data_IF_772997209513
#
_entry.id   IF_772997209513
#
_cell.length_a   1.000
_cell.length_b   1.000
_cell.length_c   1.000
_cell.angle_alpha   90.00
_cell.angle_beta   90.00
_cell.angle_gamma   90.00
#
_symmetry.space_group_name_H-M   'P 1'
#
loop_
_entity.id
_entity.type
_entity.pdbx_description
1 polymer ?
#
# COMPACT_ATOMS: atom_id res chain seq x y z
N UNK A 1 -31.58 -7.13 29.65
CA UNK A 1 -30.57 -8.71 30.25
C UNK A 1 -29.98 -9.04 29.09
N UNK A 2 -28.56 -9.28 29.67
CA UNK A 2 -27.72 -9.30 27.97
C UNK A 2 -27.92 -10.22 27.24
N UNK A 3 -27.01 -9.84 25.97
CA UNK A 3 -27.53 -9.83 24.90
C UNK A 3 -25.72 -11.22 24.17
N UNK A 4 -26.03 -12.16 23.59
CA UNK A 4 -25.11 -12.66 22.32
C UNK A 4 -23.97 -13.08 22.56
N UNK A 5 -23.32 -14.08 22.90
CA UNK A 5 -21.66 -14.35 22.30
C UNK A 5 -21.56 -15.22 21.51
N UNK A 6 -21.64 -14.97 20.05
CA UNK A 6 -21.42 -16.05 19.04
C UNK A 6 -20.12 -15.32 18.51
N UNK A 7 -19.28 -16.07 17.72
CA UNK A 7 -17.77 -15.69 17.73
C UNK A 7 -16.95 -16.10 18.67
N UNK A 8 -16.46 -16.70 18.99
CA UNK A 8 -14.38 -17.27 18.62
C UNK A 8 -14.56 -18.40 19.61
N UNK A 9 -14.69 -19.65 18.44
CA UNK A 9 -14.08 -20.97 18.24
C UNK A 9 -13.81 -21.64 17.13
N UNK A 10 -13.34 -20.59 15.89
CA UNK A 10 -12.84 -21.49 14.73
C UNK A 10 -11.36 -20.87 14.48
N UNK A 11 -10.37 -22.16 15.15
CA UNK A 11 -9.04 -21.71 15.00
C UNK A 11 -8.37 -22.78 15.26
N UNK A 12 -9.46 -23.94 15.86
CA UNK A 12 -8.63 -25.33 16.81
C UNK A 12 -8.63 -26.72 15.95
N UNK A 13 -9.58 -26.89 15.22
CA UNK A 13 -9.85 -27.98 14.02
C UNK A 13 -9.20 -28.07 13.12
N UNK A 14 -8.17 -28.19 12.94
CA UNK A 14 -7.11 -28.36 12.08
C UNK A 14 -5.75 -28.81 12.94
N UNK A 15 -6.03 -29.82 14.22
CA UNK A 15 -4.88 -31.03 14.34
C UNK A 15 -5.28 -32.28 14.46
N UNK A 16 -4.68 -32.19 13.06
CA UNK A 16 -5.19 -34.06 12.71
C UNK A 16 -3.78 -34.64 11.84
N UNK A 17 -2.52 -34.99 12.24
CA UNK A 17 -2.04 -35.64 11.16
C UNK A 17 -0.87 -34.93 10.22
N UNK A 18 0.34 -34.60 10.41
CA UNK A 18 1.26 -34.95 9.89
C UNK A 18 2.36 -34.35 10.14
N UNK A 19 3.43 -35.39 10.66
CA UNK A 19 4.60 -34.91 11.73
C UNK A 19 5.43 -34.27 10.83
N UNK A 20 6.38 -33.17 11.06
CA UNK A 20 7.47 -32.03 10.82
C UNK A 20 7.53 -30.59 11.65
N UNK A 21 8.40 -30.61 12.59
CA UNK A 21 8.08 -29.33 13.44
C UNK A 21 8.00 -28.08 12.47
N UNK A 22 7.39 -26.72 13.04
CA UNK A 22 7.55 -25.66 12.39
C UNK A 22 6.72 -24.53 13.37
N UNK A 23 7.43 -24.50 15.10
CA UNK A 23 7.40 -23.70 15.58
C UNK A 23 8.02 -22.00 15.13
N UNK A 24 9.05 -22.13 14.58
CA UNK A 24 9.75 -21.06 13.88
C UNK A 24 8.95 -20.54 12.99
N UNK A 25 8.38 -21.27 11.59
CA UNK A 25 7.62 -21.15 10.81
C UNK A 25 6.23 -20.74 10.67
N UNK A 26 5.64 -21.31 11.97
CA UNK A 26 4.30 -20.50 12.18
C UNK A 26 4.32 -18.91 12.69
N UNK A 27 5.22 -18.92 13.50
CA UNK A 27 5.97 -17.08 14.23
C UNK A 27 6.40 -16.29 13.80
N UNK A 28 6.62 -16.88 12.56
CA UNK A 28 7.34 -15.88 11.18
C UNK A 28 6.05 -15.43 10.47
N UNK A 29 5.03 -16.54 10.16
CA UNK A 29 4.01 -16.27 9.12
C UNK A 29 2.89 -15.69 10.25
N UNK A 30 2.49 -15.55 11.75
CA UNK A 30 1.90 -15.10 12.26
C UNK A 30 2.68 -13.27 12.41
N UNK A 31 3.69 -13.53 12.66
CA UNK A 31 4.44 -12.08 12.15
C UNK A 31 4.34 -11.11 11.35
N UNK A 32 4.25 -11.86 9.93
CA UNK A 32 3.65 -11.45 8.80
C UNK A 32 2.13 -11.46 8.40
N UNK A 33 1.39 -12.40 8.54
CA UNK A 33 -0.07 -11.59 8.25
C UNK A 33 -0.64 -10.89 9.13
N UNK A 34 0.42 -10.43 10.88
CA UNK A 34 -0.27 -9.20 11.48
C UNK A 34 0.49 -8.11 10.94
N UNK A 35 1.72 -8.02 10.83
CA UNK A 35 2.33 -6.96 9.93
C UNK A 35 1.30 -6.35 8.55
N UNK A 36 1.14 -7.37 7.76
CA UNK A 36 0.05 -6.91 6.54
C UNK A 36 -1.36 -6.71 7.20
N UNK A 37 -1.51 -6.80 8.12
CA UNK A 37 -3.27 -6.35 8.81
C UNK A 37 -2.69 -5.04 9.27
N UNK A 38 -1.57 -4.77 9.97
CA UNK A 38 -1.52 -3.35 10.78
C UNK A 38 -1.24 -2.39 9.59
N UNK A 39 -0.85 -3.17 8.57
CA UNK A 39 -0.37 -1.80 7.36
C UNK A 39 -1.78 -1.20 6.50
N UNK A 40 -2.50 -2.75 6.47
CA UNK A 40 -4.21 -2.54 5.73
C UNK A 40 -4.77 -1.30 6.52
N UNK A 41 -4.83 -1.27 7.73
CA UNK A 41 -5.67 -0.69 8.65
C UNK A 41 -5.09 1.06 8.36
N UNK A 42 -4.16 1.10 8.51
CA UNK A 42 -3.56 2.35 8.51
C UNK A 42 -3.32 2.84 6.42
N UNK A 43 -3.96 2.55 5.29
CA UNK A 43 -4.51 2.04 3.97
C UNK A 43 -4.77 3.43 4.02
N UNK A 44 -6.19 4.15 5.03
CA UNK A 44 -7.51 5.62 4.61
C UNK A 44 -6.25 6.88 5.40
N UNK A 45 -5.56 6.73 5.92
CA UNK A 45 -4.85 7.80 6.82
C UNK A 45 -3.74 8.24 5.27
N UNK A 46 -2.90 7.22 4.80
CA UNK A 46 -1.88 7.18 3.82
C UNK A 46 -2.60 7.91 2.19
N UNK A 47 -3.58 7.42 2.00
CA UNK A 47 -4.47 7.79 0.63
C UNK A 47 -4.78 9.05 1.18
N UNK A 48 -5.54 9.20 2.34
CA UNK A 48 -5.60 10.91 2.67
C UNK A 48 -4.39 12.01 2.53
N UNK A 49 -3.39 11.54 2.80
CA UNK A 49 -2.36 12.43 2.56
C UNK A 49 -1.24 12.42 1.10
N UNK A 50 -1.41 11.59 0.43
CA UNK A 50 -1.60 11.41 -0.86
C UNK A 50 -2.34 12.55 -1.94
N UNK A 51 -3.44 12.24 -1.30
CA UNK A 51 -4.52 13.40 -1.65
C UNK A 51 -4.40 14.43 -1.77
N UNK A 52 -3.67 15.37 -0.82
CA UNK A 52 -3.68 16.43 -0.17
C UNK A 52 -2.16 16.94 -0.62
N UNK A 53 -1.19 15.92 -1.24
CA UNK A 53 0.18 16.51 -1.59
C UNK A 53 -0.19 16.61 -3.18
N UNK A 54 -0.75 15.02 -3.89
CA UNK A 54 -0.57 14.90 -5.18
C UNK A 54 -2.28 15.60 -5.80
N UNK A 55 -3.18 16.27 -5.05
CA UNK A 55 -4.32 16.07 -5.66
C UNK A 55 -5.33 15.32 -6.45
N UNK A 56 -6.34 15.03 -7.21
CA UNK A 56 -6.91 14.36 -7.85
C UNK A 56 -6.97 14.85 -9.42
N UNK A 57 -6.82 14.08 -10.32
CA UNK A 57 -6.84 14.50 -11.84
C UNK A 57 -7.53 13.11 -12.56
N UNK A 58 -9.01 13.49 -12.89
CA UNK A 58 -9.73 12.29 -13.84
C UNK A 58 -8.79 11.90 -15.06
N UNK A 59 -8.07 12.77 -15.76
CA UNK A 59 -7.08 12.75 -16.82
C UNK A 59 -5.96 12.51 -16.65
N UNK A 60 -5.07 12.02 -17.98
CA UNK A 60 -3.98 11.70 -17.69
C UNK A 60 -3.03 13.04 -17.62
N UNK A 61 -2.13 13.64 -16.93
CA UNK A 61 -1.27 14.34 -17.09
C UNK A 61 -0.16 13.86 -16.93
N UNK A 62 1.04 15.05 -17.01
CA UNK A 62 2.45 15.00 -16.55
C UNK A 62 2.67 14.95 -15.17
N UNK A 63 4.07 14.01 -14.63
CA UNK A 63 4.62 14.44 -13.68
C UNK A 63 5.63 15.51 -13.56
N UNK A 64 6.29 16.36 -12.46
CA UNK A 64 7.17 17.02 -13.04
C UNK A 64 8.80 16.62 -13.69
N UNK A 65 8.69 14.92 -13.61
CA UNK A 65 9.95 14.34 -14.21
C UNK A 65 9.75 14.07 -15.53
N UNK A 66 8.41 13.90 -16.47
CA UNK A 66 8.47 13.90 -17.20
C UNK A 66 7.45 12.70 -17.47
N UNK A 67 7.25 11.91 -16.88
CA UNK A 67 6.38 10.57 -16.32
C UNK A 67 4.55 11.34 -16.80
N UNK A 68 4.15 9.82 -17.51
CA UNK A 68 2.45 10.44 -17.47
C UNK A 68 2.37 9.80 -16.23
N UNK A 69 1.18 10.32 -15.49
CA UNK A 69 0.38 10.13 -14.31
C UNK A 69 -1.22 10.40 -14.74
N UNK A 70 -2.13 9.77 -13.76
CA UNK A 70 -3.35 9.69 -13.66
C UNK A 70 -4.12 9.54 -12.36
N UNK A 71 -5.20 10.24 -11.98
CA UNK A 71 -5.99 9.95 -10.33
C UNK A 71 -4.87 10.47 -9.45
N UNK A 72 -4.01 10.03 -8.80
CA UNK A 72 -3.26 11.07 -7.33
C UNK A 72 -1.91 10.02 -7.70
N UNK A 73 -1.18 11.02 -8.42
CA UNK A 73 0.19 10.32 -9.00
C UNK A 73 0.46 9.25 -9.31
N UNK A 74 -0.66 8.27 -9.52
CA UNK A 74 -0.41 6.98 -10.42
C UNK A 74 0.37 7.02 -11.78
N UNK A 75 1.51 6.72 -11.30
CA UNK A 75 2.65 6.53 -12.60
C UNK A 75 2.46 5.43 -13.56
N UNK A 76 1.77 5.87 -14.74
CA UNK A 76 1.62 4.98 -15.66
C UNK A 76 3.09 4.55 -16.09
N UNK A 77 3.67 5.27 -16.28
CA UNK A 77 5.05 4.98 -16.70
C UNK A 77 5.80 3.86 -16.13
N UNK A 78 5.92 3.91 -15.23
CA UNK A 78 6.52 3.08 -13.33
C UNK A 78 7.01 1.59 -14.18
N UNK A 79 6.13 0.71 -14.47
CA UNK A 79 6.00 -0.89 -14.64
C UNK A 79 4.40 -0.78 -15.36
N UNK A 80 4.95 -0.71 -17.01
CA UNK A 80 3.80 -0.32 -17.52
C UNK A 80 2.83 -1.56 -17.82
N UNK A 81 3.06 -3.16 -17.73
CA UNK A 81 2.54 -4.29 -17.32
C UNK A 81 2.00 -4.61 -16.67
N UNK A 82 2.32 -4.14 -15.44
CA UNK A 82 1.63 -4.24 -14.18
C UNK A 82 0.56 -2.76 -14.03
N UNK A 83 0.66 -1.66 -14.80
CA UNK A 83 -0.28 -0.52 -14.96
C UNK A 83 -1.34 -1.14 -15.90
N UNK A 84 -1.16 -2.09 -16.83
CA UNK A 84 -1.91 -1.89 -18.25
C UNK A 84 -2.98 -3.10 -17.44
N UNK A 85 -2.48 -4.00 -16.41
CA UNK A 85 -3.26 -5.10 -15.77
C UNK A 85 -4.01 -4.29 -14.59
N UNK A 86 -3.39 -3.36 -13.98
CA UNK A 86 -4.26 -2.27 -13.15
C UNK A 86 -5.39 -1.75 -13.69
N UNK A 87 -5.30 -0.89 -14.69
CA UNK A 87 -6.53 0.13 -14.92
C UNK A 87 -7.54 -1.41 -15.69
N UNK A 88 -6.53 -1.87 -16.43
CA UNK A 88 -7.96 -3.47 -16.75
C UNK A 88 -8.52 -4.16 -15.78
N UNK A 89 -8.14 -3.85 -14.49
CA UNK A 89 -9.35 -4.46 -13.18
C UNK A 89 -9.86 -3.75 -12.99
N UNK A 90 -9.93 -2.47 -13.15
CA UNK A 90 -10.62 -1.09 -12.84
C UNK A 90 -11.57 -0.84 -13.92
N UNK A 91 -11.79 -1.69 -15.08
CA UNK A 91 -12.25 -1.47 -16.03
C UNK A 91 -12.00 -0.32 -17.38
N UNK A 92 -11.10 0.29 -16.87
CA UNK A 92 -10.12 1.30 -17.69
C UNK A 92 -9.24 0.52 -18.87
N UNK A 93 -9.34 1.87 -19.92
CA UNK A 93 -8.50 1.05 -20.94
C UNK A 93 -6.68 1.71 -21.26
N UNK A 94 -6.06 1.54 -20.73
CA UNK A 94 -4.78 1.82 -20.03
C UNK A 94 -4.31 2.49 -21.56
N UNK A 95 -4.07 2.01 -22.67
CA UNK A 95 -3.55 2.94 -23.84
C UNK A 95 -4.51 4.48 -24.29
N UNK A 96 -5.91 4.43 -23.90
CA UNK A 96 -6.41 5.38 -24.05
C UNK A 96 -6.50 6.47 -22.99
N UNK A 97 -6.31 5.97 -21.97
CA UNK A 97 -6.03 6.72 -20.68
C UNK A 97 -4.71 7.45 -20.94
N UNK A 98 -3.73 6.88 -21.12
CA UNK A 98 -2.16 7.03 -21.08
C UNK A 98 -2.32 8.55 -21.90
N UNK A 99 -3.08 8.00 -23.36
CA UNK A 99 -3.14 8.73 -24.84
C UNK A 99 -3.95 10.49 -24.36
N UNK A 100 -4.56 10.47 -23.24
CA UNK A 100 -5.66 11.29 -23.18
C UNK A 100 -6.80 11.47 -23.23
N UNK A 101 -7.51 9.99 -24.27
CA UNK A 101 -8.64 10.16 -25.31
C UNK A 101 -9.51 9.48 -23.99
N UNK A 102 -9.41 8.99 -22.55
CA UNK A 102 -10.35 8.80 -21.89
C UNK A 102 -9.72 9.07 -20.38
N UNK A 103 -10.83 9.45 -19.27
CA UNK A 103 -10.19 9.77 -17.71
C UNK A 103 -10.91 9.04 -16.84
N UNK A 104 -10.58 8.77 -16.20
CA UNK A 104 -10.40 7.66 -14.70
C UNK A 104 -11.93 8.40 -14.06
N UNK A 105 -13.09 8.03 -13.58
CA UNK A 105 -13.85 8.09 -12.76
C UNK A 105 -13.00 8.27 -11.32
N UNK A 106 -14.40 8.40 -10.13
CA UNK A 106 -14.31 8.42 -9.09
C UNK A 106 -13.91 7.03 -8.33
N UNK A 107 -14.66 6.06 -9.01
CA UNK A 107 -14.41 4.87 -8.65
C UNK A 107 -13.34 4.25 -8.92
N UNK A 108 -12.62 4.15 -10.01
CA UNK A 108 -11.66 3.58 -10.62
C UNK A 108 -10.35 4.36 -10.08
N UNK A 109 -10.43 5.62 -9.60
CA UNK A 109 -9.33 6.56 -9.50
C UNK A 109 -9.07 5.76 -7.71
N UNK A 110 -10.41 5.91 -6.83
CA UNK A 110 -10.19 5.12 -5.62
C UNK A 110 -9.57 3.99 -5.42
N UNK A 111 -9.90 3.04 -6.25
CA UNK A 111 -9.62 1.69 -6.68
C UNK A 111 -7.86 1.57 -6.99
N UNK A 112 -7.52 2.58 -7.62
CA UNK A 112 -5.93 2.60 -8.09
C UNK A 112 -5.41 3.03 -6.65
N UNK A 113 -5.83 4.16 -6.20
CA UNK A 113 -5.38 4.77 -5.12
C UNK A 113 -5.42 4.03 -4.32
N UNK A 114 -6.08 3.34 -3.72
CA UNK A 114 -5.75 2.07 -2.45
C UNK A 114 -5.25 1.13 -3.13
N UNK A 115 -4.89 0.31 -4.16
CA UNK A 115 -3.94 -0.18 -4.58
C UNK A 115 -2.32 0.29 -4.34
N UNK A 116 -2.69 1.37 -4.78
CA UNK A 116 -0.73 2.05 -4.74
C UNK A 116 -0.60 2.29 -3.02
N UNK A 117 -1.34 2.89 -2.43
CA UNK A 117 -1.89 3.61 -1.12
C UNK A 117 -1.12 2.36 -0.48
N UNK A 118 -1.70 0.51 -0.07
CA UNK A 118 -1.32 -0.28 -0.05
C UNK A 118 0.79 -0.65 -0.75
N UNK A 119 1.01 -0.53 -1.83
CA UNK A 119 1.99 -0.68 -2.56
C UNK A 119 3.31 0.27 -1.63
N UNK A 120 2.78 1.23 -1.68
CA UNK A 120 3.59 2.19 -1.11
C UNK A 120 4.20 2.03 0.52
N UNK A 121 3.33 1.76 1.25
CA UNK A 121 3.43 0.96 2.63
C UNK A 121 4.55 -0.23 2.47
N UNK A 122 3.68 -1.05 1.60
CA UNK A 122 4.67 -2.62 1.67
C UNK A 122 5.89 -2.22 1.04
N UNK A 123 6.57 -1.20 0.46
CA UNK A 123 7.52 -0.35 -0.22
C UNK A 123 8.03 -0.01 0.61
N UNK A 124 7.47 0.35 1.57
CA UNK A 124 8.73 1.52 2.71
C UNK A 124 9.11 0.53 3.92
N UNK A 125 7.76 -0.81 4.18
CA UNK A 125 8.38 -1.63 5.35
C UNK A 125 9.71 -2.65 5.20
N UNK A 126 9.66 -2.62 3.82
CA UNK A 126 10.85 -3.18 3.12
C UNK A 126 11.70 -2.19 3.44
N UNK A 127 11.90 -1.05 3.82
CA UNK A 127 13.16 -0.52 3.80
C UNK A 127 13.17 0.44 5.40
N UNK A 128 11.85 0.25 5.92
CA UNK A 128 11.75 0.19 7.50
C UNK A 128 11.92 -0.61 8.23
N UNK A 129 12.31 -1.39 9.03
CA UNK A 129 12.10 -2.82 9.79
C UNK A 129 11.23 -2.35 10.75
N UNK A 130 11.02 -1.57 11.84
CA UNK A 130 10.36 -0.77 12.63
C UNK A 130 9.11 -0.39 12.36
N UNK A 131 8.39 -0.67 10.69
CA UNK A 131 7.68 1.09 10.51
C UNK A 131 6.48 0.06 10.76
N UNK A 132 6.12 -0.83 11.40
CA UNK A 132 4.68 -1.62 11.85
C UNK A 132 5.09 -1.27 12.70
N UNK A 133 5.53 -0.82 13.69
CA UNK A 133 5.96 -0.45 14.87
C UNK A 133 5.62 1.02 15.15
N UNK A 134 5.02 1.75 14.33
CA UNK A 134 4.81 3.58 14.19
C UNK A 134 3.07 3.35 13.68
N UNK A 135 2.69 4.47 14.53
CA UNK A 135 1.58 4.88 14.15
C UNK A 135 1.16 5.32 12.48
N UNK A 136 -0.39 5.30 12.18
CA UNK A 136 -0.61 5.08 10.69
C UNK A 136 -0.21 6.25 10.21
N UNK A 137 -0.24 7.53 11.10
CA UNK A 137 0.28 8.67 10.08
C UNK A 137 1.80 9.02 10.45
N UNK A 138 2.40 8.48 11.16
CA UNK A 138 4.18 7.92 10.42
C UNK A 138 4.28 7.02 9.41
N UNK A 139 3.80 6.01 9.41
CA UNK A 139 3.67 5.04 8.28
C UNK A 139 3.04 5.65 7.06
N UNK A 140 1.94 6.83 6.99
CA UNK A 140 2.00 7.64 5.74
C UNK A 140 2.71 8.40 5.02
N UNK A 141 3.82 8.89 6.41
CA UNK A 141 4.46 9.89 5.49
C UNK A 141 5.68 8.71 4.73
N UNK A 142 5.88 7.60 5.50
CA UNK A 142 7.14 6.92 4.74
C UNK A 142 6.06 6.31 3.48
N UNK A 143 4.99 5.93 3.51
CA UNK A 143 4.45 5.58 2.13
C UNK A 143 4.33 6.81 1.09
N UNK A 144 3.97 8.16 1.61
CA UNK A 144 3.94 9.33 0.81
C UNK A 144 5.43 9.31 0.18
N UNK A 145 6.32 9.30 0.72
CA UNK A 145 8.00 9.02 0.20
C UNK A 145 8.03 8.19 -0.64
N UNK A 146 7.59 6.91 -0.60
CA UNK A 146 7.55 5.34 -1.55
C UNK A 146 6.58 5.98 -3.05
N UNK A 147 5.55 6.45 -2.67
CA UNK A 147 4.35 6.80 -3.73
C UNK A 147 5.19 7.54 -4.75
N UNK A 148 5.76 9.10 -3.81
CA UNK A 148 6.34 10.10 -4.63
C UNK A 148 7.73 9.45 -5.32
N UNK A 149 8.81 8.37 -5.24
CA UNK A 149 9.89 8.33 -5.48
C UNK A 149 10.02 7.07 -6.65
N UNK A 150 8.56 6.76 -6.88
CA UNK A 150 8.51 5.26 -7.61
C UNK A 150 9.52 4.43 -7.34
N UNK A 151 9.91 3.20 -8.41
CA UNK A 151 10.63 2.37 -8.04
C UNK A 151 12.34 2.69 -8.02
N UNK A 152 12.12 3.71 -8.32
CA UNK A 152 13.92 4.42 -8.29
C UNK A 152 14.64 5.04 -7.05
N UNK A 153 14.03 4.86 -5.92
CA UNK A 153 14.59 4.86 -4.82
C UNK A 153 14.46 3.32 -3.82
N UNK A 154 15.07 3.18 -3.98
CA UNK A 154 15.23 1.45 -3.14
C UNK A 154 16.35 2.31 -2.11
N UNK A 155 15.62 3.79 -1.28
CA UNK A 155 15.41 4.44 -0.18
C UNK A 155 16.40 3.73 0.85
N UNK A 156 17.51 3.37 1.42
CA UNK A 156 18.26 2.87 2.51
C UNK A 156 17.74 4.17 3.24
N UNK A 157 16.67 4.11 4.31
CA UNK A 157 17.21 4.72 5.65
C UNK A 157 18.11 4.69 6.71
N UNK A 158 19.14 5.04 6.57
CA UNK A 158 20.38 4.58 7.65
C UNK A 158 19.98 6.15 8.14
N UNK A 159 19.57 6.46 7.96
CA UNK A 159 20.04 8.12 8.81
C UNK A 159 18.61 8.21 9.20
N UNK A 160 17.27 8.36 8.67
CA UNK A 160 16.56 9.38 8.30
C UNK A 160 15.62 8.84 9.38
N UNK A 161 15.62 7.58 10.21
CA UNK A 161 15.18 6.48 11.31
C UNK A 161 15.48 7.22 12.70
N UNK A 162 17.25 7.49 12.80
CA UNK A 162 17.73 7.94 14.10
C UNK A 162 16.93 9.46 14.41
N UNK A 163 16.23 10.38 13.80
CA UNK A 163 15.65 11.16 14.08
C UNK A 163 14.11 10.75 14.49
N UNK A 164 13.02 9.85 14.23
CA UNK A 164 11.98 9.18 14.33
C UNK A 164 11.93 8.16 15.17
N UNK A 165 13.26 8.37 15.60
CA UNK A 165 13.27 7.26 17.25
C UNK A 165 12.71 8.43 18.47
N UNK A 166 11.14 7.66 19.15
CA UNK A 166 10.81 8.55 20.00
C UNK A 166 12.08 8.97 21.28
N UNK A 167 12.41 10.50 21.27
CA UNK A 167 12.89 10.58 22.63
C UNK A 167 12.13 10.11 24.16
N UNK A 168 12.46 9.36 24.43
CA UNK A 168 11.98 8.29 25.54
C UNK A 168 11.36 9.56 26.58
#
# INVERSE_FOLDING_TARGET
>A
MAKSAAAVVICVLFLGVFMGTPAVASRKMCKGAVSLAIRALCIPTTESLFMKHDGKHSCAYNLTNGDRAVGVAYNLDDDVESRRSELTAVFADYDKVYEGKDCLNTIQISALLTLDAKRALDRAAKSVKSLDDQCCDVMAVFGDIQHSGGNVVGFKYTTMLDLCVPIK
#
